data_IF_660938469405
#
_entry.id   IF_660938469405
#
_cell.length_a   1.000
_cell.length_b   1.000
_cell.length_c   1.000
_cell.angle_alpha   90.00
_cell.angle_beta   90.00
_cell.angle_gamma   90.00
#
_symmetry.space_group_name_H-M   'P 1'
#
loop_
_entity.id
_entity.type
_entity.pdbx_description
1 polymer ?
#
# COMPACT_ATOMS: atom_id res chain seq x y z
N UNK A 1 10.59 -66.27 -34.12
CA UNK A 1 9.48 -66.04 -33.80
C UNK A 1 8.69 -66.09 -32.42
N UNK A 2 7.83 -65.62 -31.51
CA UNK A 2 7.30 -65.69 -30.31
C UNK A 2 8.63 -66.18 -29.43
N UNK A 3 8.60 -65.49 -27.96
CA UNK A 3 7.03 -64.63 -27.07
C UNK A 3 8.09 -64.55 -25.82
N UNK A 4 8.30 -63.04 -25.44
CA UNK A 4 8.01 -62.99 -23.83
C UNK A 4 8.12 -61.87 -23.17
N UNK A 5 6.45 -61.73 -22.92
CA UNK A 5 6.09 -60.37 -22.14
C UNK A 5 6.41 -59.69 -20.79
N UNK A 6 6.50 -58.66 -20.32
CA UNK A 6 6.62 -58.73 -19.04
C UNK A 6 6.60 -57.16 -18.75
N UNK A 7 5.58 -56.76 -18.31
CA UNK A 7 5.26 -55.24 -17.20
C UNK A 7 6.35 -54.45 -16.95
N UNK A 8 5.08 -53.31 -17.28
CA UNK A 8 5.19 -52.07 -16.62
C UNK A 8 5.03 -52.14 -14.78
N UNK A 9 6.31 -51.66 -14.42
CA UNK A 9 5.85 -51.09 -13.04
C UNK A 9 6.10 -50.01 -13.17
N UNK A 10 4.87 -49.54 -12.35
CA UNK A 10 4.63 -47.43 -12.11
C UNK A 10 5.36 -48.05 -11.06
N UNK A 11 6.11 -46.96 -10.79
CA UNK A 11 7.05 -46.60 -9.62
C UNK A 11 6.39 -45.69 -9.14
N UNK A 12 5.31 -45.85 -7.97
CA UNK A 12 4.92 -44.55 -6.83
C UNK A 12 5.72 -44.13 -6.30
N UNK A 13 6.59 -42.70 -6.46
CA UNK A 13 7.07 -42.07 -5.58
C UNK A 13 6.89 -41.85 -4.35
N UNK A 14 6.70 -42.40 -3.55
CA UNK A 14 6.09 -41.54 -2.19
C UNK A 14 7.15 -40.45 -1.65
N UNK A 15 6.51 -39.47 -1.63
CA UNK A 15 7.42 -37.92 -1.14
C UNK A 15 7.20 -38.33 0.66
N UNK A 16 8.29 -38.65 1.13
CA UNK A 16 8.28 -38.98 2.33
C UNK A 16 8.72 -37.30 3.18
N UNK A 17 7.84 -36.53 3.77
CA UNK A 17 8.09 -35.59 4.36
C UNK A 17 9.34 -35.47 4.60
N UNK A 18 9.92 -34.76 4.19
CA UNK A 18 11.66 -34.37 5.27
C UNK A 18 11.54 -33.64 6.59
N UNK A 19 11.77 -34.23 7.54
CA UNK A 19 12.10 -34.09 8.94
C UNK A 19 13.36 -33.17 8.76
N UNK A 20 13.19 -32.03 9.56
CA UNK A 20 13.88 -31.01 9.26
C UNK A 20 15.30 -31.96 10.11
N UNK A 21 16.55 -31.41 9.96
CA UNK A 21 18.08 -31.77 10.60
C UNK A 21 17.93 -31.44 12.01
N UNK A 22 17.76 -32.06 13.35
CA UNK A 22 18.02 -31.79 14.79
C UNK A 22 18.63 -30.42 14.57
N UNK A 23 19.79 -30.44 13.80
CA UNK A 23 20.85 -29.60 13.66
C UNK A 23 20.39 -27.99 13.45
N UNK A 24 19.39 -27.88 12.40
CA UNK A 24 18.78 -26.80 11.52
C UNK A 24 17.87 -26.32 12.54
N UNK A 25 16.72 -27.49 13.19
CA UNK A 25 16.18 -27.09 13.96
C UNK A 25 16.17 -26.27 15.48
N UNK A 26 17.54 -26.87 16.24
CA UNK A 26 18.61 -25.95 17.30
C UNK A 26 18.70 -24.73 16.98
N UNK A 27 19.09 -24.41 15.25
CA UNK A 27 19.26 -22.81 15.23
C UNK A 27 17.92 -22.07 14.74
N UNK A 28 17.12 -22.95 14.18
CA UNK A 28 15.85 -21.87 13.55
C UNK A 28 14.82 -21.45 14.26
N UNK A 29 14.82 -22.74 15.17
CA UNK A 29 13.53 -22.32 16.60
C UNK A 29 14.06 -20.96 17.04
N UNK A 30 15.41 -21.02 18.10
CA UNK A 30 15.67 -19.36 18.89
C UNK A 30 15.80 -17.99 17.40
N UNK A 31 16.13 -18.77 16.42
CA UNK A 31 16.63 -17.29 15.45
C UNK A 31 14.72 -16.77 15.28
N UNK A 32 13.22 -17.94 14.76
CA UNK A 32 12.34 -17.35 14.83
C UNK A 32 11.74 -17.12 16.21
N UNK A 33 11.93 -17.21 17.20
CA UNK A 33 11.40 -16.99 18.22
C UNK A 33 11.94 -15.35 18.63
N UNK A 34 13.20 -15.43 18.26
CA UNK A 34 14.06 -13.81 18.24
C UNK A 34 12.74 -13.13 17.42
N UNK A 35 12.83 -13.39 16.17
CA UNK A 35 12.45 -12.35 15.13
C UNK A 35 10.77 -12.26 15.58
N UNK A 36 9.79 -13.44 16.44
CA UNK A 36 8.64 -13.27 16.96
C UNK A 36 8.60 -12.01 17.89
N UNK A 37 9.87 -12.27 18.99
CA UNK A 37 9.72 -11.60 20.22
C UNK A 37 10.24 -10.23 19.92
N UNK A 38 10.98 -9.83 18.69
CA UNK A 38 11.45 -7.87 18.24
C UNK A 38 9.97 -7.77 17.52
N UNK A 39 9.03 -8.49 16.89
CA UNK A 39 7.89 -8.34 16.23
C UNK A 39 6.71 -8.20 17.57
N UNK A 40 7.04 -8.28 18.68
CA UNK A 40 5.75 -8.75 19.64
C UNK A 40 6.29 -6.88 20.42
N UNK A 41 7.69 -7.16 20.67
CA UNK A 41 8.33 -5.56 20.92
C UNK A 41 7.57 -4.68 20.60
N UNK A 42 7.95 -4.28 18.96
CA UNK A 42 7.81 -3.59 17.92
C UNK A 42 6.29 -3.07 18.20
N UNK A 43 5.46 -3.77 18.20
CA UNK A 43 4.17 -3.68 18.09
C UNK A 43 3.39 -3.18 19.17
N UNK A 44 3.92 -3.75 20.88
CA UNK A 44 3.58 -3.12 21.94
C UNK A 44 4.11 -1.40 22.19
N UNK A 45 5.07 -1.36 21.31
CA UNK A 45 6.01 0.18 21.26
C UNK A 45 4.87 0.76 20.51
N UNK A 46 4.65 0.52 19.25
CA UNK A 46 3.32 1.12 18.61
C UNK A 46 2.29 1.62 19.68
N UNK A 47 1.76 0.38 19.88
CA UNK A 47 0.37 1.04 21.21
C UNK A 47 1.09 1.73 21.90
N UNK A 48 2.03 2.00 22.81
CA UNK A 48 2.50 3.15 23.53
C UNK A 48 2.38 4.31 22.45
N UNK A 49 2.59 4.62 21.15
CA UNK A 49 2.49 5.59 20.58
C UNK A 49 1.20 6.18 20.02
N UNK A 50 0.51 5.23 20.40
CA UNK A 50 -1.27 5.32 19.72
C UNK A 50 -1.70 5.85 21.16
N UNK A 51 -1.00 4.51 22.24
CA UNK A 51 -2.25 5.83 23.93
C UNK A 51 -1.62 7.10 24.15
N UNK A 52 0.51 7.42 23.96
CA UNK A 52 0.18 7.99 24.97
C UNK A 52 1.45 9.02 23.67
N UNK A 53 1.38 9.94 22.63
CA UNK A 53 2.29 9.81 21.34
C UNK A 53 3.25 11.02 21.92
N UNK A 54 3.11 12.22 22.65
CA UNK A 54 3.84 13.42 23.01
C UNK A 54 4.56 12.25 24.31
N UNK A 55 4.10 11.91 25.01
CA UNK A 55 4.98 11.04 25.91
C UNK A 55 5.94 10.21 25.31
N UNK A 56 5.87 9.54 24.42
CA UNK A 56 6.24 8.34 23.85
C UNK A 56 7.39 9.08 22.85
N UNK A 57 7.28 10.05 22.21
CA UNK A 57 7.86 10.90 20.83
C UNK A 57 9.33 11.42 21.68
N UNK A 58 8.65 12.33 22.87
CA UNK A 58 9.55 13.26 23.69
C UNK A 58 10.61 11.92 24.92
N UNK A 59 10.10 11.10 25.18
CA UNK A 59 11.27 10.04 25.47
C UNK A 59 12.04 9.62 24.33
N UNK A 60 11.52 9.28 23.18
CA UNK A 60 12.18 8.87 22.18
C UNK A 60 13.18 9.77 21.55
N UNK A 61 13.12 11.08 21.12
CA UNK A 61 13.60 11.91 21.25
C UNK A 61 14.51 12.94 22.07
N UNK A 62 14.22 12.47 23.37
CA UNK A 62 15.24 13.05 24.51
C UNK A 62 14.78 14.53 24.85
N UNK A 63 13.18 14.97 24.38
CA UNK A 63 12.75 16.14 24.23
C UNK A 63 11.83 16.81 25.47
N UNK A 64 11.70 16.02 26.05
CA UNK A 64 11.06 16.09 27.51
C UNK A 64 11.36 17.26 28.25
N UNK A 65 12.21 17.89 28.00
CA UNK A 65 12.79 19.14 28.63
C UNK A 65 12.25 20.53 27.72
N UNK A 66 11.81 20.22 26.81
CA UNK A 66 11.46 21.14 25.54
C UNK A 66 9.70 21.79 25.70
N UNK A 67 9.62 22.79 26.05
CA UNK A 67 8.21 23.31 25.92
C UNK A 67 7.44 22.40 27.24
N UNK A 68 8.05 22.02 28.42
CA UNK A 68 6.92 20.96 29.17
C UNK A 68 6.34 19.89 28.54
N UNK A 69 7.06 19.26 28.29
CA UNK A 69 6.53 18.19 27.12
C UNK A 69 5.92 17.93 26.51
N UNK A 70 5.40 19.65 25.55
CA UNK A 70 4.12 19.67 24.64
C UNK A 70 4.93 19.67 23.27
N UNK A 71 6.18 19.47 23.37
CA UNK A 71 7.24 20.01 21.81
C UNK A 71 6.75 19.69 20.80
N UNK A 72 6.02 18.39 20.84
CA UNK A 72 5.53 17.89 19.38
C UNK A 72 4.14 18.32 19.23
N UNK A 73 3.30 19.02 20.02
CA UNK A 73 1.95 19.57 20.08
C UNK A 73 0.98 18.18 19.30
N UNK A 74 1.18 16.94 19.30
CA UNK A 74 0.43 16.28 18.61
C UNK A 74 -0.98 16.10 19.34
N UNK A 75 -1.97 16.31 18.74
CA UNK A 75 -3.48 16.27 18.98
C UNK A 75 -3.55 15.01 19.46
N UNK A 76 -4.49 15.03 21.01
CA UNK A 76 -4.63 13.67 21.63
C UNK A 76 -6.08 13.64 20.81
N UNK A 77 -5.57 12.22 20.16
CA UNK A 77 -6.93 11.06 19.21
C UNK A 77 -8.00 10.87 20.77
N UNK A 78 -9.33 11.16 19.76
CA UNK A 78 -10.19 11.24 20.95
C UNK A 78 -10.43 9.63 21.16
N UNK A 79 -10.41 9.14 22.42
CA UNK A 79 -10.49 7.60 22.98
C UNK A 79 -10.95 6.32 21.66
N UNK A 80 -12.22 6.80 20.86
CA UNK A 80 -12.56 6.11 20.07
C UNK A 80 -11.11 5.56 18.74
N UNK A 81 -10.32 6.76 18.32
CA UNK A 81 -9.60 6.58 17.34
C UNK A 81 -8.32 6.04 18.02
N UNK A 82 -8.16 6.19 19.37
CA UNK A 82 -6.93 5.36 19.95
C UNK A 82 -7.59 3.60 19.95
N UNK A 83 -9.24 3.36 20.59
CA UNK A 83 -9.53 2.43 20.23
C UNK A 83 -9.49 1.37 19.51
N UNK A 84 -9.86 1.93 17.81
CA UNK A 84 -9.66 1.77 16.66
C UNK A 84 -8.24 1.57 16.11
N UNK A 85 -7.48 2.11 16.99
CA UNK A 85 -5.46 2.33 16.20
C UNK A 85 -5.19 0.90 17.44
N UNK A 86 -5.72 0.95 18.67
CA UNK A 86 -5.19 -0.44 19.49
C UNK A 86 -5.57 -1.52 19.06
N UNK A 87 -6.96 -1.86 18.35
CA UNK A 87 -7.40 -2.89 18.35
C UNK A 87 -7.06 -3.19 16.68
N UNK A 88 -6.86 -2.02 15.65
CA UNK A 88 -6.29 -2.32 14.49
C UNK A 88 -5.03 -2.83 14.55
N UNK A 89 -4.10 -2.44 15.62
CA UNK A 89 -2.35 -2.94 16.01
C UNK A 89 -2.33 -4.18 16.10
N UNK A 90 -3.89 -4.24 16.98
CA UNK A 90 -4.23 -6.04 17.63
C UNK A 90 -4.55 -6.96 16.32
N UNK A 91 -4.89 -6.28 15.43
CA UNK A 91 -5.27 -7.09 13.95
C UNK A 91 -4.27 -7.36 13.21
N UNK A 92 -3.11 -6.15 12.98
CA UNK A 92 -2.20 -6.36 12.56
C UNK A 92 -1.13 -7.47 12.82
N UNK A 93 -1.10 -7.53 14.17
CA UNK A 93 -0.52 -8.89 14.78
C UNK A 93 -0.73 -9.99 13.87
N UNK A 94 -1.94 -10.03 13.51
CA UNK A 94 -2.69 -11.38 12.76
C UNK A 94 -2.60 -11.31 11.41
N UNK A 95 -2.07 -9.68 10.58
CA UNK A 95 -2.35 -9.99 9.09
C UNK A 95 -1.60 -9.19 8.51
N UNK A 96 -0.69 -8.97 8.28
CA UNK A 96 0.30 -7.26 7.68
C UNK A 96 1.74 -7.86 7.52
N UNK A 97 1.94 -7.82 6.17
CA UNK A 97 3.16 -7.91 6.02
C UNK A 97 4.32 -6.96 4.87
N UNK A 98 4.58 -6.13 5.81
CA UNK A 98 5.29 -5.19 4.59
C UNK A 98 6.49 -4.96 4.53
N UNK A 99 7.30 -4.37 3.42
CA UNK A 99 8.85 -4.34 3.50
C UNK A 99 9.23 -3.11 3.61
N UNK A 100 10.60 -3.01 4.09
CA UNK A 100 11.37 -1.60 3.68
C UNK A 100 11.80 -1.15 2.65
N UNK A 101 11.57 -0.05 1.91
CA UNK A 101 12.42 0.37 0.78
C UNK A 101 14.33 0.28 0.97
N UNK A 102 14.65 0.03 0.11
CA UNK A 102 16.01 0.19 0.18
C UNK A 102 16.76 -1.38 1.21
N UNK A 103 16.20 -2.05 1.40
CA UNK A 103 16.54 -3.67 1.74
C UNK A 103 16.00 -4.55 1.15
N UNK A 104 17.26 -5.61 1.03
CA UNK A 104 16.42 -7.15 0.13
C UNK A 104 15.33 -7.22 1.09
N UNK A 105 13.91 -7.06 0.26
CA UNK A 105 12.91 -7.66 0.96
C UNK A 105 12.45 -9.08 0.72
N UNK A 106 10.97 -9.33 1.30
CA UNK A 106 11.10 -10.32 1.11
C UNK A 106 10.71 -11.14 -0.17
N UNK A 107 11.61 -11.65 -0.78
CA UNK A 107 12.10 -12.22 -2.34
C UNK A 107 10.68 -13.45 -2.43
N UNK A 108 10.39 -14.16 -1.64
CA UNK A 108 9.54 -15.01 -2.11
C UNK A 108 8.50 -15.43 -0.64
N UNK A 109 7.10 -15.76 -0.96
CA UNK A 109 6.36 -16.76 -0.03
C UNK A 109 6.07 -17.98 -0.05
N UNK A 110 6.35 -19.01 0.87
CA UNK A 110 5.82 -20.25 0.50
C UNK A 110 4.42 -20.52 -0.17
N UNK A 111 4.44 -21.68 -1.16
CA UNK A 111 3.62 -21.58 -1.76
C UNK A 111 1.77 -22.14 -0.97
N UNK A 112 2.56 -22.53 -0.03
CA UNK A 112 1.03 -23.56 0.65
C UNK A 112 0.41 -22.57 2.35
N UNK A 113 1.15 -21.21 1.89
CA UNK A 113 1.11 -20.25 2.82
C UNK A 113 -0.57 -20.05 3.41
N UNK A 114 -1.03 -19.50 2.15
CA UNK A 114 -3.09 -19.29 2.01
C UNK A 114 -3.19 -20.58 2.30
N UNK A 115 -2.67 -21.47 2.36
CA UNK A 115 -4.21 -23.06 2.01
C UNK A 115 -4.94 -22.91 3.48
N UNK A 116 -4.73 -22.86 4.49
CA UNK A 116 -5.21 -22.61 5.99
C UNK A 116 -5.80 -21.35 6.44
N UNK A 117 -5.46 -20.44 5.38
CA UNK A 117 -6.12 -18.83 5.76
C UNK A 117 -7.33 -18.39 5.65
N UNK A 118 -8.53 -19.38 5.91
CA UNK A 118 -10.10 -19.46 5.48
C UNK A 118 -10.72 -18.36 6.36
N UNK A 119 -10.13 -17.96 7.29
CA UNK A 119 -10.60 -16.81 7.52
C UNK A 119 -10.20 -15.39 8.10
N UNK A 120 -9.43 -15.16 7.01
CA UNK A 120 -8.69 -13.63 6.56
C UNK A 120 -9.48 -13.02 5.75
N UNK A 121 -9.76 -11.81 6.19
CA UNK A 121 -11.00 -10.85 5.04
C UNK A 121 -10.20 -10.18 4.60
N UNK A 122 -9.32 -9.37 5.21
CA UNK A 122 -8.68 -8.47 4.64
C UNK A 122 -7.05 -8.83 4.18
N UNK A 123 -6.22 -8.28 3.18
CA UNK A 123 -4.74 -8.68 3.14
C UNK A 123 -4.23 -7.62 2.41
N UNK A 124 -3.39 -7.24 2.63
CA UNK A 124 -2.60 -5.92 2.66
C UNK A 124 -0.81 -6.28 2.31
N UNK A 125 -0.45 -6.36 0.87
CA UNK A 125 1.19 -6.51 0.58
C UNK A 125 1.50 -5.23 -0.33
N UNK A 126 2.51 -4.93 0.92
CA UNK A 126 3.20 -3.40 0.30
C UNK A 126 4.89 -3.70 0.31
N UNK A 127 5.33 -3.06 -0.45
CA UNK A 127 6.73 -2.65 -0.70
C UNK A 127 7.44 -3.45 -0.44
N UNK A 128 7.31 -4.91 -1.78
CA UNK A 128 7.55 -5.67 -1.94
C UNK A 128 8.63 -5.57 -3.46
N UNK A 129 9.77 -5.04 -3.54
CA UNK A 129 10.41 -4.70 -4.99
C UNK A 129 10.86 -5.82 -5.63
N UNK A 130 10.81 -6.83 -4.82
CA UNK A 130 11.82 -8.14 -5.27
C UNK A 130 10.97 -9.42 -5.84
N UNK A 131 9.60 -9.19 -4.77
CA UNK A 131 8.43 -10.47 -4.95
C UNK A 131 7.99 -10.56 -6.13
N UNK A 132 8.44 -11.16 -7.03
CA UNK A 132 7.83 -11.75 -8.40
C UNK A 132 6.89 -12.74 -8.46
N UNK A 133 6.16 -13.52 -7.66
CA UNK A 133 4.95 -14.19 -7.39
C UNK A 133 4.36 -13.81 -6.25
N UNK A 134 2.90 -14.42 -5.94
CA UNK A 134 2.23 -14.92 -5.13
C UNK A 134 1.87 -16.20 -4.60
N UNK A 135 1.53 -16.79 -3.53
CA UNK A 135 1.37 -18.10 -3.81
C UNK A 135 -0.56 -18.30 -4.40
N UNK A 136 -0.72 -19.38 -3.84
CA UNK A 136 -2.51 -19.09 -4.43
C UNK A 136 -3.20 -19.03 -3.36
N UNK A 137 -4.39 -18.15 -3.86
CA UNK A 137 -5.23 -17.66 -3.01
C UNK A 137 -6.73 -18.98 -2.62
N UNK A 138 -6.20 -20.16 -2.74
CA UNK A 138 -7.55 -20.81 -2.80
C UNK A 138 -7.98 -20.99 -1.22
N UNK A 139 -6.82 -21.08 -0.64
CA UNK A 139 -7.32 -20.81 0.95
C UNK A 139 -8.32 -20.15 1.43
N UNK A 140 -7.97 -18.77 0.78
CA UNK A 140 -8.87 -17.35 1.24
C UNK A 140 -9.81 -17.41 1.08
N UNK A 141 -10.88 -18.03 1.76
CA UNK A 141 -12.51 -18.37 0.82
C UNK A 141 -12.69 -16.97 1.69
N UNK A 142 -12.52 -16.22 2.52
CA UNK A 142 -13.44 -15.17 3.16
C UNK A 142 -13.15 -13.73 2.74
N UNK A 143 -11.81 -14.03 1.85
CA UNK A 143 -11.33 -12.34 1.47
C UNK A 143 -12.32 -11.70 1.09
N UNK A 144 -12.22 -10.52 1.98
CA UNK A 144 -13.15 -8.64 1.59
C UNK A 144 -12.39 -8.06 0.72
N UNK A 145 -11.06 -7.61 0.72
CA UNK A 145 -10.12 -6.74 0.56
C UNK A 145 -8.95 -7.44 0.03
N UNK A 146 -8.27 -7.24 -1.29
CA UNK A 146 -7.28 -7.40 -1.65
C UNK A 146 -6.59 -5.78 -1.98
N UNK A 147 -5.33 -5.73 -1.84
CA UNK A 147 -4.40 -4.51 -1.62
C UNK A 147 -2.80 -4.96 -1.78
N UNK A 148 -2.53 -4.70 -2.96
CA UNK A 148 -1.22 -4.61 -3.35
C UNK A 148 -0.59 -3.62 -3.73
N UNK A 149 0.51 -2.91 -3.03
CA UNK A 149 0.77 -1.86 -3.62
C UNK A 149 2.40 -1.47 -3.48
N UNK A 150 2.96 -1.12 -4.20
CA UNK A 150 4.42 -1.00 -4.42
C UNK A 150 5.17 -2.91 -4.59
N UNK A 151 4.65 -3.23 -5.66
CA UNK A 151 5.01 -4.61 -5.68
C UNK A 151 5.73 -4.20 -7.21
N UNK A 152 7.02 -4.26 -6.90
CA UNK A 152 8.28 -3.43 -8.31
C UNK A 152 8.52 -4.95 -9.09
N UNK A 153 8.42 -6.17 -8.52
CA UNK A 153 8.63 -6.89 -9.35
C UNK A 153 7.84 -8.05 -9.99
N UNK A 154 6.19 -8.07 -9.25
CA UNK A 154 5.08 -8.82 -9.53
C UNK A 154 4.56 -9.10 -10.90
N UNK A 155 4.69 -10.33 -11.44
CA UNK A 155 4.52 -10.41 -12.77
C UNK A 155 3.11 -10.83 -12.82
N UNK A 156 2.64 -11.52 -12.18
CA UNK A 156 0.96 -12.23 -12.42
C UNK A 156 0.26 -12.17 -10.86
N UNK A 157 -0.88 -12.14 -10.95
CA UNK A 157 -1.72 -12.05 -9.77
C UNK A 157 -2.32 -13.90 -9.94
N UNK A 158 -2.58 -14.31 -8.43
CA UNK A 158 -3.18 -15.91 -8.85
C UNK A 158 -4.40 -15.44 -9.17
N UNK A 159 -5.19 -16.52 -9.84
CA UNK A 159 -6.34 -16.79 -9.75
C UNK A 159 -7.42 -16.68 -9.02
N UNK A 160 -8.54 -15.94 -9.08
CA UNK A 160 -9.70 -15.81 -8.16
C UNK A 160 -10.61 -16.71 -7.50
N UNK A 161 -10.82 -17.58 -8.48
CA UNK A 161 -11.72 -18.66 -8.61
C UNK A 161 -12.31 -19.08 -6.79
N UNK A 162 -11.80 -18.54 -5.77
CA UNK A 162 -12.86 -19.27 -4.65
C UNK A 162 -12.95 -18.14 -4.10
N UNK A 163 -12.62 -16.39 -4.60
CA UNK A 163 -12.95 -15.18 -3.92
C UNK A 163 -14.31 -14.88 -3.87
N UNK A 164 -15.10 -15.60 -3.61
CA UNK A 164 -16.52 -14.46 -3.81
C UNK A 164 -17.02 -14.18 -3.09
N UNK A 165 -16.09 -13.54 -1.96
CA UNK A 165 -16.83 -12.65 -1.29
C UNK A 165 -16.10 -11.26 -1.67
N UNK A 166 -14.76 -10.98 -2.05
CA UNK A 166 -14.27 -10.06 -2.70
C UNK A 166 -14.77 -9.02 -3.13
N UNK A 167 -14.58 -8.14 -2.23
CA UNK A 167 -15.61 -6.51 -2.64
C UNK A 167 -14.39 -5.36 -2.98
N UNK A 168 -13.23 -5.85 -2.51
CA UNK A 168 -12.40 -4.47 -2.98
C UNK A 168 -11.21 -5.41 -3.53
N UNK A 169 -10.60 -4.43 -4.37
CA UNK A 169 -9.11 -5.74 -5.11
C UNK A 169 -8.70 -3.81 -5.56
N UNK A 170 -7.07 -3.19 -5.29
CA UNK A 170 -6.73 -2.61 -5.32
C UNK A 170 -5.18 -2.93 -5.58
N UNK A 171 -4.91 -2.04 -7.13
CA UNK A 171 -3.67 -2.45 -7.23
C UNK A 171 -2.81 -0.97 -7.18
N UNK A 172 -2.06 -0.73 -6.97
CA UNK A 172 -1.35 0.37 -6.18
C UNK A 172 0.40 0.12 -6.89
N UNK A 173 0.64 0.73 -7.80
CA UNK A 173 2.00 0.90 -8.37
C UNK A 173 2.89 -0.74 -8.51
N UNK A 174 2.30 -1.56 -9.30
CA UNK A 174 2.74 -2.64 -10.09
C UNK A 174 3.09 -2.79 -11.42
N UNK A 175 4.17 -2.70 -11.53
CA UNK A 175 4.62 -1.73 -12.65
C UNK A 175 4.81 -3.30 -13.91
N UNK A 176 5.18 -4.37 -13.57
CA UNK A 176 5.22 -5.52 -14.14
C UNK A 176 3.85 -6.49 -14.50
N UNK A 177 2.79 -6.19 -13.39
CA UNK A 177 1.72 -6.90 -13.83
C UNK A 177 1.19 -6.29 -15.33
N UNK A 178 1.55 -7.53 -16.11
CA UNK A 178 1.20 -6.89 -17.67
C UNK A 178 -0.75 -7.31 -17.89
N UNK A 179 -1.22 -8.36 -16.41
CA UNK A 179 -2.53 -8.97 -17.05
C UNK A 179 -3.35 -9.24 -15.93
N UNK A 180 -4.71 -9.46 -15.67
CA UNK A 180 -5.25 -9.17 -14.74
C UNK A 180 -5.76 -11.05 -14.71
N UNK A 181 -6.48 -11.82 -13.28
CA UNK A 181 -7.00 -12.98 -13.66
C UNK A 181 -8.35 -12.91 -13.82
N UNK A 182 -9.26 -14.10 -14.56
CA UNK A 182 -10.33 -13.29 -14.42
C UNK A 182 -11.42 -13.26 -13.47
N UNK A 183 -12.06 -11.86 -13.70
CA UNK A 183 -12.64 -11.44 -12.75
C UNK A 183 -14.15 -12.11 -12.72
N UNK A 184 -14.50 -12.86 -13.89
CA UNK A 184 -16.02 -13.32 -13.72
C UNK A 184 -16.17 -13.82 -12.63
N UNK A 185 -15.36 -14.33 -11.35
CA UNK A 185 -16.05 -15.21 -9.76
C UNK A 185 -16.19 -14.30 -9.09
N UNK A 186 -15.61 -12.60 -9.63
CA UNK A 186 -16.09 -11.93 -8.15
C UNK A 186 -17.01 -10.97 -9.11
N UNK A 187 -17.36 -10.84 -10.07
CA UNK A 187 -18.20 -9.68 -11.06
C UNK A 187 -19.03 -9.88 -10.31
N UNK A 188 -19.92 -10.15 -9.20
CA UNK A 188 -21.47 -9.97 -8.32
C UNK A 188 -20.96 -9.36 -7.48
N UNK A 189 -19.81 -9.46 -6.74
CA UNK A 189 -19.12 -8.97 -5.11
C UNK A 189 -18.57 -7.83 -4.99
N UNK A 190 -17.91 -7.58 -6.44
CA UNK A 190 -16.66 -6.43 -6.17
C UNK A 190 -17.77 -5.13 -6.13
N UNK A 191 -17.46 -4.40 -5.45
CA UNK A 191 -18.07 -3.17 -5.31
C UNK A 191 -16.84 -2.07 -5.69
N UNK A 192 -15.75 -2.12 -5.30
CA UNK A 192 -14.38 -1.52 -6.01
C UNK A 192 -13.47 -2.45 -6.37
N UNK A 193 -12.81 -1.57 -7.72
CA UNK A 193 -11.73 -2.04 -8.49
C UNK A 193 -10.65 -0.71 -8.60
N UNK A 194 -9.75 -0.68 -7.98
CA UNK A 194 -9.09 0.42 -8.24
C UNK A 194 -7.60 -0.16 -8.93
N UNK A 195 -6.88 0.75 -10.12
CA UNK A 195 -5.75 0.21 -10.55
C UNK A 195 -4.87 1.55 -10.11
N UNK A 196 -4.40 2.19 -9.75
CA UNK A 196 -3.35 3.69 -9.24
C UNK A 196 -2.18 3.47 -9.84
N UNK A 197 -1.52 4.18 -10.56
CA UNK A 197 -0.28 4.19 -11.17
C UNK A 197 0.15 3.77 -12.35
N UNK A 198 1.30 2.87 -12.65
CA UNK A 198 1.68 2.03 -13.81
C UNK A 198 0.62 1.39 -14.25
N UNK A 199 -0.46 1.06 -14.79
CA UNK A 199 -0.90 -0.39 -15.17
C UNK A 199 -0.77 -0.57 -16.62
N UNK A 200 0.59 -1.20 -16.88
CA UNK A 200 0.57 -2.08 -18.78
C UNK A 200 -0.50 -2.61 -18.82
N UNK A 201 -1.06 -3.11 -18.23
CA UNK A 201 -2.51 -3.94 -18.74
C UNK A 201 -3.54 -2.99 -19.63
N UNK A 202 -3.57 -1.79 -18.82
CA UNK A 202 -4.43 -0.46 -20.05
C UNK A 202 -3.94 -0.38 -21.09
N UNK A 203 -2.78 -0.49 -21.89
CA UNK A 203 -2.10 -0.23 -22.98
C UNK A 203 -1.32 -1.43 -23.74
N UNK A 204 -0.97 -2.41 -23.40
CA UNK A 204 -0.53 -3.16 -23.78
C UNK A 204 -1.33 -4.26 -24.25
N UNK A 205 -2.70 -4.24 -24.86
CA UNK A 205 -3.26 -4.83 -25.88
C UNK A 205 -4.32 -6.03 -24.95
N UNK A 206 -3.88 -6.46 -23.13
CA UNK A 206 -5.03 -7.08 -23.12
C UNK A 206 -6.53 -6.87 -22.84
N UNK A 207 -7.22 -5.93 -23.02
CA UNK A 207 -8.05 -5.26 -23.02
C UNK A 207 -9.23 -6.01 -23.62
N UNK A 208 -8.50 -5.49 -25.24
CA UNK A 208 -8.75 -5.36 -26.34
C UNK A 208 -8.14 -5.57 -27.49
N UNK A 209 -6.86 -6.68 -27.13
CA UNK A 209 -6.23 -6.96 -28.41
C UNK A 209 -5.53 -5.75 -28.89
N UNK A 210 -6.24 -4.00 -28.98
CA UNK A 210 -5.14 -3.33 -29.35
C UNK A 210 -4.30 -2.84 -28.47
N UNK A 211 -2.99 -2.49 -28.57
CA UNK A 211 -1.69 -2.48 -27.84
C UNK A 211 -1.87 -0.71 -28.46
N UNK A 212 -1.73 -0.18 -27.88
CA UNK A 212 -1.31 1.94 -27.90
C UNK A 212 0.12 2.12 -26.79
N UNK A 213 0.97 2.04 -27.43
CA UNK A 213 2.44 2.42 -26.24
C UNK A 213 2.50 3.67 -26.46
N UNK A 214 1.67 4.33 -26.99
CA UNK A 214 1.58 6.20 -26.91
C UNK A 214 0.95 6.44 -25.82
N UNK A 215 0.02 6.04 -25.00
CA UNK A 215 -0.19 6.23 -23.86
C UNK A 215 0.62 6.21 -22.62
N UNK A 216 0.50 7.53 -21.96
CA UNK A 216 1.45 8.23 -21.04
C UNK A 216 1.47 7.03 -20.06
N UNK A 217 0.47 5.75 -19.91
CA UNK A 217 0.76 4.34 -18.53
C UNK A 217 1.86 3.33 -19.10
N UNK A 218 1.88 3.65 -20.88
CA UNK A 218 3.05 2.47 -21.15
C UNK A 218 4.34 3.26 -21.43
N UNK A 219 4.52 4.50 -21.44
CA UNK A 219 5.85 5.13 -21.56
C UNK A 219 6.56 4.70 -20.08
N UNK A 220 7.85 4.47 -20.19
CA UNK A 220 8.94 4.98 -18.73
C UNK A 220 8.35 5.56 -17.86
N UNK A 221 8.41 5.20 -16.43
CA UNK A 221 8.05 5.50 -15.39
C UNK A 221 9.63 6.12 -14.72
N UNK A 222 9.64 7.14 -14.12
CA UNK A 222 10.93 7.89 -13.82
C UNK A 222 11.01 7.96 -12.35
N UNK A 223 9.65 7.44 -10.90
CA UNK A 223 9.71 7.26 -10.42
C UNK A 223 10.22 6.23 -9.37
N UNK A 224 10.17 4.84 -10.18
CA UNK A 224 10.08 3.81 -9.87
C UNK A 224 11.54 3.20 -10.87
N UNK A 225 11.94 3.91 -11.80
CA UNK A 225 12.83 3.54 -13.02
C UNK A 225 12.44 2.40 -13.76
N UNK A 226 11.33 2.07 -14.16
CA UNK A 226 10.65 1.04 -14.65
C UNK A 226 10.46 1.03 -16.32
N UNK A 227 11.25 -0.07 -17.02
CA UNK A 227 10.97 -0.17 -18.46
C UNK A 227 9.86 0.59 -19.36
N UNK A 228 9.87 0.52 -20.11
CA UNK A 228 8.15 1.05 -21.32
C UNK A 228 7.75 -0.27 -21.18
N UNK A 229 6.53 -0.30 -21.65
CA UNK A 229 5.65 -1.49 -21.77
C UNK A 229 5.99 -2.28 -23.01
N UNK A 230 5.40 -3.26 -23.33
CA UNK A 230 5.88 -4.12 -24.63
C UNK A 230 4.42 -4.27 -24.82
N UNK A 231 3.99 -4.62 -25.93
CA UNK A 231 2.78 -5.31 -26.54
C UNK A 231 2.57 -6.58 -26.09
N UNK A 232 1.53 -7.11 -25.96
CA UNK A 232 1.21 -8.35 -25.91
C UNK A 232 0.97 -8.97 -27.63
N UNK A 233 1.63 -10.60 -28.03
CA UNK A 233 1.39 -11.04 -29.22
C UNK A 233 -0.51 -10.80 -29.92
N UNK A 234 -0.43 -10.29 -30.37
CA UNK A 234 -1.74 -10.04 -31.59
C UNK A 234 -2.83 -11.78 -31.84
N UNK A 235 -1.61 -12.74 -32.20
CA UNK A 235 -2.60 -13.83 -32.91
C UNK A 235 -2.48 -15.07 -31.31
N UNK A 236 -2.84 -14.07 -30.03
CA UNK A 236 -2.42 -15.16 -28.52
C UNK A 236 -3.77 -15.50 -28.45
N UNK A 237 -4.29 -16.67 -27.65
CA UNK A 237 -5.17 -16.92 -27.14
C UNK A 237 -5.24 -17.30 -25.44
N UNK A 238 -3.99 -17.08 -25.21
CA UNK A 238 -3.72 -16.65 -23.36
C UNK A 238 -3.72 -15.34 -23.86
N UNK A 239 -3.76 -14.71 -22.23
CA UNK A 239 -3.43 -13.46 -21.57
C UNK A 239 -4.10 -12.51 -22.66
N UNK A 240 -5.93 -12.52 -22.78
CA UNK A 240 -6.69 -12.17 -23.08
C UNK A 240 -7.71 -11.97 -22.19
N UNK A 241 -8.55 -10.67 -21.40
CA UNK A 241 -9.49 -10.71 -20.65
C UNK A 241 -10.73 -11.38 -21.54
N UNK A 242 -11.45 -12.19 -20.75
CA UNK A 242 -12.92 -12.45 -20.57
C UNK A 242 -13.45 -11.30 -20.54
N UNK A 243 -14.82 -11.66 -21.33
CA UNK A 243 -15.66 -10.67 -21.85
C UNK A 243 -16.63 -10.15 -20.45
N UNK A 244 -16.64 -10.76 -19.41
CA UNK A 244 -16.64 -10.58 -17.47
C UNK A 244 -15.86 -9.70 -17.29
N UNK A 245 -14.37 -9.53 -17.26
CA UNK A 245 -13.31 -8.64 -16.74
C UNK A 245 -12.99 -7.65 -17.94
N UNK A 246 -13.52 -7.85 -19.06
CA UNK A 246 -13.49 -6.27 -20.37
C UNK A 246 -14.78 -5.25 -19.21
N UNK A 247 -15.60 -6.13 -19.08
CA UNK A 247 -17.27 -5.13 -18.66
C UNK A 247 -16.91 -4.59 -16.96
N UNK A 248 -16.04 -5.58 -16.67
CA UNK A 248 -15.62 -5.37 -14.86
C UNK A 248 -15.00 -3.85 -14.88
N UNK A 249 -13.76 -3.79 -15.85
CA UNK A 249 -12.89 -2.65 -16.40
C UNK A 249 -13.74 -1.61 -16.80
N UNK A 250 -14.70 -1.60 -17.55
CA UNK A 250 -15.65 -0.37 -17.97
C UNK A 250 -16.59 -0.15 -16.95
N UNK A 251 -16.79 -1.14 -15.81
CA UNK A 251 -17.63 -0.79 -14.43
C UNK A 251 -16.84 0.19 -13.52
N UNK A 252 -15.39 0.36 -13.73
CA UNK A 252 -14.30 0.83 -12.93
C UNK A 252 -13.24 2.02 -13.94
N UNK A 253 -14.03 2.38 -14.88
CA UNK A 253 -13.42 2.92 -15.75
C UNK A 253 -13.02 4.56 -14.97
N UNK A 254 -13.71 5.08 -14.53
CA UNK A 254 -13.06 6.29 -13.40
C UNK A 254 -11.69 5.79 -12.46
N UNK A 255 -11.67 4.78 -11.81
CA UNK A 255 -11.22 3.75 -11.02
C UNK A 255 -9.57 2.71 -11.37
N UNK A 256 -9.76 3.03 -12.72
CA UNK A 256 -8.86 1.60 -13.03
C UNK A 256 -8.47 2.68 -14.51
N UNK A 257 -6.89 2.32 -15.32
CA UNK A 257 -6.72 2.64 -16.22
C UNK A 257 -6.44 4.03 -15.98
N UNK A 258 -6.31 4.94 -15.02
CA UNK A 258 -6.32 6.58 -14.88
C UNK A 258 -4.90 6.77 -15.42
N UNK A 259 -4.21 7.66 -16.34
CA UNK A 259 -3.26 8.33 -16.91
C UNK A 259 -2.92 8.82 -15.36
N UNK A 260 -1.11 9.01 -14.84
CA UNK A 260 -0.96 9.96 -14.00
C UNK A 260 -1.22 11.28 -14.66
N UNK A 261 -1.52 11.81 -13.76
CA UNK A 261 -1.99 13.55 -14.16
C UNK A 261 -0.98 14.06 -14.74
N UNK A 262 -0.90 14.75 -16.05
CA UNK A 262 0.09 15.40 -16.75
C UNK A 262 0.66 16.56 -16.01
N UNK A 263 2.14 16.63 -16.40
CA UNK A 263 3.26 15.58 -16.93
C UNK A 263 4.34 15.83 -15.15
N UNK A 264 5.39 14.82 -14.65
CA UNK A 264 6.44 15.28 -14.00
C UNK A 264 6.87 16.51 -14.46
N UNK A 265 6.67 17.55 -13.35
CA UNK A 265 7.72 18.87 -14.01
C UNK A 265 9.04 18.05 -13.68
N UNK A 266 9.76 18.31 -14.65
CA UNK A 266 11.30 18.49 -14.67
C UNK A 266 12.07 17.86 -13.36
N UNK A 267 12.23 16.75 -12.69
CA UNK A 267 12.38 16.72 -11.40
C UNK A 267 11.72 16.99 -10.27
N UNK A 268 10.17 16.28 -9.76
CA UNK A 268 9.63 16.63 -9.34
C UNK A 268 9.30 14.70 -9.15
N UNK A 269 10.07 14.28 -8.39
CA UNK A 269 9.64 13.24 -7.69
C UNK A 269 8.56 13.64 -6.85
N UNK A 270 7.60 11.71 -6.47
CA UNK A 270 6.95 12.38 -5.42
C UNK A 270 7.68 12.67 -4.05
N UNK A 271 7.90 13.95 -3.73
CA UNK A 271 8.89 14.57 -3.07
C UNK A 271 8.41 15.63 -2.88
N UNK A 272 7.10 16.29 -2.91
CA UNK A 272 6.57 17.25 -2.80
C UNK A 272 6.09 17.40 -1.12
N UNK A 273 6.62 16.75 -0.14
CA UNK A 273 6.92 16.05 1.18
C UNK A 273 7.63 16.24 1.91
N UNK A 274 8.87 16.91 1.35
CA UNK A 274 10.63 16.87 1.75
C UNK A 274 10.40 18.59 2.68
N UNK A 275 9.99 18.13 3.98
CA UNK A 275 10.09 19.52 4.85
C UNK A 275 11.61 20.00 4.68
N UNK A 276 11.60 21.15 4.34
CA UNK A 276 12.70 22.02 4.53
C UNK A 276 13.24 22.69 5.40
N UNK A 277 14.50 23.37 6.13
CA UNK A 277 14.59 23.82 7.21
C UNK A 277 13.91 25.19 6.91
N UNK A 278 13.82 25.76 5.65
CA UNK A 278 12.97 27.14 5.08
C UNK A 278 11.72 27.00 5.01
N UNK A 279 10.78 25.92 5.11
CA UNK A 279 9.43 25.68 5.17
C UNK A 279 9.43 25.97 6.81
N UNK A 280 9.70 24.75 7.11
CA UNK A 280 9.75 25.19 9.02
C UNK A 280 9.56 26.03 9.73
N UNK A 281 10.91 27.04 9.22
CA UNK A 281 10.80 28.40 9.31
C UNK A 281 9.99 29.47 8.95
N UNK A 282 9.27 28.99 7.81
CA UNK A 282 8.27 30.14 7.56
C UNK A 282 6.70 29.82 8.04
N UNK A 283 6.87 28.79 8.92
CA UNK A 283 5.51 28.11 9.66
C UNK A 283 5.63 28.73 11.41
N UNK A 284 7.13 28.86 11.89
CA UNK A 284 7.46 29.56 13.18
C UNK A 284 6.74 28.59 14.32
N UNK A 285 6.25 27.07 14.15
CA UNK A 285 5.69 26.21 14.79
C UNK A 285 4.12 26.84 14.98
N UNK A 286 3.47 27.79 14.07
CA UNK A 286 2.56 27.97 14.40
C UNK A 286 1.46 26.89 13.46
N UNK A 287 0.48 26.40 13.88
CA UNK A 287 -0.36 25.63 13.01
C UNK A 287 -1.20 26.14 12.33
N UNK A 288 -2.08 26.22 10.55
CA UNK A 288 -3.04 26.55 10.37
C UNK A 288 -2.45 27.85 10.14
N UNK A 289 -1.58 28.37 10.25
CA UNK A 289 -1.17 29.80 9.34
C UNK A 289 -1.05 29.95 8.08
N UNK A 290 -1.28 31.02 7.37
CA UNK A 290 -1.06 30.89 5.73
C UNK A 290 0.49 30.86 5.57
N UNK A 291 1.02 30.68 5.32
CA UNK A 291 2.71 30.70 4.73
C UNK A 291 2.54 30.80 2.82
N UNK A 292 4.26 30.95 2.44
CA UNK A 292 3.94 30.97 1.24
C UNK A 292 5.84 30.06 1.01
N UNK A 293 5.53 29.08 -0.25
CA UNK A 293 6.34 28.28 -0.44
C UNK A 293 8.01 29.14 -0.58
N UNK A 294 8.59 28.96 -0.20
CA UNK A 294 10.06 30.03 -0.16
C UNK A 294 10.39 29.86 -2.33
N UNK A 295 10.81 28.73 -2.47
CA UNK A 295 11.19 28.38 -3.91
C UNK A 295 10.30 28.66 -4.98
N UNK A 296 8.42 28.62 -4.80
CA UNK A 296 7.59 28.40 -5.75
C UNK A 296 6.64 30.14 -5.74
N UNK A 297 7.53 30.73 -4.46
CA UNK A 297 5.84 31.68 -3.88
C UNK A 297 4.26 31.45 -4.10
N UNK A 298 4.09 30.22 -3.91
CA UNK A 298 2.90 29.04 -3.94
C UNK A 298 2.36 29.57 -2.42
N UNK A 299 1.06 29.78 -2.31
CA UNK A 299 0.57 30.24 -1.28
C UNK A 299 0.27 28.47 -0.64
N UNK A 300 0.25 28.81 0.76
CA UNK A 300 0.13 27.17 1.34
C UNK A 300 -0.23 27.91 3.11
N UNK A 301 -0.76 26.49 3.74
CA UNK A 301 -0.99 26.25 5.09
C UNK A 301 0.22 25.57 5.88
N UNK A 302 0.19 26.05 6.96
CA UNK A 302 1.54 25.51 7.82
C UNK A 302 0.68 24.04 8.84
N UNK A 303 1.15 22.97 7.95
CA UNK A 303 1.12 22.33 9.31
C UNK A 303 2.17 20.90 9.28
N UNK A 304 1.64 20.39 9.80
CA UNK A 304 2.22 18.58 10.48
C UNK A 304 2.27 17.60 9.21
N UNK A 305 1.94 17.66 7.89
CA UNK A 305 1.71 16.19 7.38
C UNK A 305 2.75 15.47 7.39
N UNK A 306 2.03 14.07 7.57
CA UNK A 306 2.99 12.71 7.88
C UNK A 306 3.57 12.77 9.41
N UNK A 307 3.06 13.37 10.41
CA UNK A 307 3.68 13.90 11.39
C UNK A 307 4.94 14.45 11.39
N UNK A 308 5.60 15.26 10.28
CA UNK A 308 7.20 16.25 10.62
C UNK A 308 6.68 17.18 10.72
N UNK A 309 7.90 17.80 11.59
CA UNK A 309 8.11 19.40 11.91
C UNK A 309 6.93 20.28 10.99
N UNK A 310 6.06 20.93 11.73
CA UNK A 310 5.12 21.77 11.07
C UNK A 310 6.00 23.08 9.81
N UNK A 311 5.22 22.25 8.96
CA UNK A 311 5.91 23.58 7.51
C UNK A 311 5.09 23.94 7.05
N UNK A 312 5.39 24.77 5.27
CA UNK A 312 4.51 25.32 5.01
C UNK A 312 3.97 24.10 3.30
N UNK A 313 2.54 23.85 3.97
CA UNK A 313 2.44 22.77 2.20
C UNK A 313 1.79 24.14 1.28
N UNK A 314 1.68 23.78 0.32
CA UNK A 314 1.41 24.10 -0.76
C UNK A 314 0.34 23.47 -1.55
N UNK A 315 -0.47 22.45 -0.91
CA UNK A 315 -1.11 21.22 -1.51
C UNK A 315 -2.86 22.23 -1.06
N UNK A 316 -3.82 22.66 -1.90
CA UNK A 316 -4.79 23.50 -1.77
C UNK A 316 -5.86 22.32 -1.53
N UNK A 317 -6.01 21.26 -0.90
CA UNK A 317 -6.77 19.95 -0.40
C UNK A 317 -6.47 20.21 0.95
N UNK A 318 -5.13 20.38 1.40
CA UNK A 318 -5.66 20.78 3.36
C UNK A 318 -5.89 22.16 3.77
N UNK A 319 -5.78 23.32 2.56
CA UNK A 319 -6.55 24.19 3.04
C UNK A 319 -8.30 24.62 3.19
N UNK A 320 -8.77 23.29 1.98
CA UNK A 320 -10.15 23.03 1.79
C UNK A 320 -10.71 22.49 2.84
N UNK A 321 -9.58 21.05 3.26
CA UNK A 321 -9.93 20.09 4.70
C UNK A 321 -10.31 21.11 5.54
N UNK A 322 -9.37 22.23 6.02
CA UNK A 322 -9.22 22.95 7.08
C UNK A 322 -10.53 23.70 7.29
N UNK A 323 -10.71 24.35 5.84
CA UNK A 323 -11.79 24.86 5.80
C UNK A 323 -13.52 24.20 6.19
N UNK A 324 -13.72 23.18 5.76
CA UNK A 324 -14.57 22.27 6.33
C UNK A 324 -14.96 21.94 7.98
N UNK A 325 -13.69 21.81 8.42
CA UNK A 325 -13.45 21.54 10.11
C UNK A 325 -13.66 22.58 10.47
N UNK A 326 -13.42 23.98 10.27
CA UNK A 326 -14.03 25.15 10.85
C UNK A 326 -15.57 25.34 10.81
N UNK A 327 -16.42 25.56 9.14
CA UNK A 327 -17.78 25.19 9.03
C UNK A 327 -18.22 24.39 10.04
N UNK A 328 -17.57 22.82 9.83
CA UNK A 328 -18.64 21.82 10.85
C UNK A 328 -18.71 22.21 12.32
N UNK A 329 -17.33 23.08 12.73
CA UNK A 329 -17.15 22.44 13.94
C UNK A 329 -16.46 21.22 14.48
N UNK A 330 -15.72 20.93 13.61
CA UNK A 330 -15.39 19.60 13.42
C UNK A 330 -13.42 19.49 14.29
N UNK A 331 -12.57 18.83 14.96
CA UNK A 331 -11.28 18.87 15.24
C UNK A 331 -10.87 20.04 16.06
N UNK A 332 -9.82 20.70 16.08
CA UNK A 332 -9.36 21.38 17.10
C UNK A 332 -9.97 23.20 16.84
N UNK A 333 -10.67 23.59 17.94
CA UNK A 333 -10.81 24.94 17.77
C UNK A 333 -9.90 25.90 17.15
N UNK A 334 -10.77 26.70 15.89
CA UNK A 334 -10.06 27.56 15.09
C UNK A 334 -9.25 29.01 15.88
N UNK A 335 -7.98 29.50 15.76
CA UNK A 335 -7.45 30.57 15.87
C UNK A 335 -7.72 32.13 15.32
N UNK A 336 -8.67 32.77 15.45
CA UNK A 336 -9.25 34.05 15.12
C UNK A 336 -8.03 34.19 14.34
N UNK A 337 -6.51 34.79 15.28
CA UNK A 337 -5.51 35.12 14.80
C UNK A 337 -4.77 34.50 13.67
N UNK A 338 -4.80 33.60 13.22
CA UNK A 338 -3.99 32.98 12.45
C UNK A 338 -4.83 32.35 11.28
N UNK A 339 -6.27 32.08 11.02
CA UNK A 339 -7.07 31.05 10.74
C UNK A 339 -8.31 31.94 10.24
N UNK A 340 -8.15 32.87 9.90
CA UNK A 340 -9.49 34.14 9.80
C UNK A 340 -9.25 34.38 8.06
N UNK A 341 -8.34 33.39 7.74
CA UNK A 341 -8.23 33.77 6.13
C UNK A 341 -8.79 32.44 5.78
N UNK A 342 -9.24 31.26 6.52
CA UNK A 342 -10.06 30.01 7.02
C UNK A 342 -11.58 30.12 6.95
N UNK A 343 -12.03 31.43 7.48
CA UNK A 343 -13.08 31.46 7.69
C UNK A 343 -13.46 30.97 9.17
N UNK A 344 -12.23 31.49 10.26
CA UNK A 344 -12.33 31.31 11.68
C UNK A 344 -13.36 32.74 11.79
N UNK A 345 -14.14 32.93 12.60
CA UNK A 345 -15.14 33.98 13.23
C UNK A 345 -13.93 34.98 14.24
N UNK A 346 -14.01 36.14 13.65
CA UNK A 346 -13.69 36.57 15.12
C UNK A 346 -14.47 37.12 15.90
N UNK A 347 -13.60 36.14 17.08
CA UNK A 347 -14.48 36.13 18.79
C UNK A 347 -14.16 38.05 18.70
#
# INVERSE_FOLDING_TARGET
MRKFSHSHRIFVQSRSVQQLDVRTQRILLPVVGAILCISLGWTLWLIMLTIFPNNTINFVMSTQAFDDGSFWAIIEPPIEVVAVGVTGLAIVMIGHIEGKPGFPGLVALPEDLFDGMERLTFMHLAVLEDLTRLPSFQGLINLRSLTLALLGSLTELPELTHQKTLQTLTLLMAPMVQTLPDLAPVSNTLQQLVILGRGTLCCNGFLDNRCDLSNALCQTDGVLGSPPATCLPVNRSDRLATAATIQMMKKFEASTCIPPSNPPATGTPIIQTYTTEANVLACNGTMYRECSKPTTNQRGICMNALLMPIACNGDDTHIEVRRRQIQQGVGARCNPQYEAWLGCPKR
#
